data_IF_214375358475
#
_entry.id   IF_214375358475
#
_cell.length_a   1.000
_cell.length_b   1.000
_cell.length_c   1.000
_cell.angle_alpha   90.00
_cell.angle_beta   90.00
_cell.angle_gamma   90.00
#
_symmetry.space_group_name_H-M   'P 1'
#
loop_
_entity.id
_entity.type
_entity.pdbx_description
1 polymer ?
#
# COMPACT_ATOMS: atom_id res chain seq x y z
N UNK A 1 -18.40 -7.33 1.69
CA UNK A 1 -17.39 -6.09 1.96
C UNK A 1 -16.94 -5.89 0.31
N UNK A 2 -17.56 -4.14 0.35
CA UNK A 2 -17.87 -3.52 -1.20
C UNK A 2 -16.12 -3.53 -1.44
N UNK A 3 -15.89 -3.10 -2.63
CA UNK A 3 -14.61 -2.92 -3.35
C UNK A 3 -14.79 -1.81 -4.05
N UNK A 4 -14.67 -0.90 -5.01
CA UNK A 4 -14.66 0.41 -5.45
C UNK A 4 -13.63 0.24 -6.40
N UNK A 5 -13.40 0.12 -7.82
CA UNK A 5 -12.19 0.24 -8.79
C UNK A 5 -12.49 1.66 -9.44
N UNK A 6 -11.03 2.19 -10.08
CA UNK A 6 -10.93 3.25 -10.61
C UNK A 6 -9.98 2.72 -11.51
N UNK A 7 -9.92 3.36 -13.02
CA UNK A 7 -8.91 3.00 -14.02
C UNK A 7 -7.94 4.28 -13.38
N UNK A 8 -8.41 5.37 -12.72
CA UNK A 8 -7.23 6.22 -12.30
C UNK A 8 -7.77 7.35 -11.45
N UNK A 9 -7.35 8.09 -10.54
CA UNK A 9 -7.60 8.94 -9.82
C UNK A 9 -6.11 9.82 -9.08
N UNK A 10 -6.62 10.61 -8.21
CA UNK A 10 -5.14 11.60 -7.37
C UNK A 10 -4.89 10.83 -6.76
N UNK A 11 -5.44 9.77 -5.62
CA UNK A 11 -4.79 9.11 -4.98
C UNK A 11 -6.08 8.58 -4.22
N UNK A 12 -5.80 7.07 -3.79
CA UNK A 12 -7.04 5.86 -3.37
C UNK A 12 -7.07 6.28 -1.87
N UNK A 13 -6.31 7.09 -1.28
CA UNK A 13 -6.56 7.85 0.29
C UNK A 13 -7.39 9.01 0.00
N UNK A 14 -7.22 9.60 -0.93
CA UNK A 14 -8.01 10.90 -1.13
C UNK A 14 -9.53 10.38 -1.51
N UNK A 15 -9.64 9.58 -2.09
CA UNK A 15 -10.89 8.94 -2.77
C UNK A 15 -11.40 8.57 -1.71
N UNK A 16 -10.75 7.78 -1.18
CA UNK A 16 -11.58 7.07 0.77
C UNK A 16 -12.56 8.23 0.88
N UNK A 17 -11.80 9.29 1.23
CA UNK A 17 -12.55 10.32 1.72
C UNK A 17 -13.52 11.22 1.10
N UNK A 18 -13.49 11.40 -0.17
CA UNK A 18 -14.53 11.85 -0.47
C UNK A 18 -15.73 10.66 -1.01
N UNK A 19 -15.52 9.29 -0.96
CA UNK A 19 -16.79 8.22 -0.64
C UNK A 19 -17.13 8.35 0.92
N UNK A 20 -16.46 8.87 1.87
CA UNK A 20 -16.65 8.90 2.92
C UNK A 20 -17.76 10.24 3.60
N UNK A 21 -17.52 11.11 2.49
CA UNK A 21 -17.85 12.71 2.83
C UNK A 21 -19.43 12.79 2.46
N UNK A 22 -19.66 11.00 1.29
CA UNK A 22 -20.67 11.34 0.67
C UNK A 22 -21.91 9.68 1.30
N UNK A 23 -21.24 8.90 1.92
CA UNK A 23 -21.53 7.88 1.99
C UNK A 23 -21.92 7.67 3.73
N UNK A 24 -20.78 7.72 4.16
CA UNK A 24 -20.52 7.84 5.75
C UNK A 24 -20.38 6.20 6.42
N UNK A 25 -19.88 5.03 5.58
CA UNK A 25 -20.05 4.00 5.66
C UNK A 25 -19.17 3.17 5.50
N UNK A 26 -18.61 2.60 6.56
CA UNK A 26 -17.66 1.44 6.30
C UNK A 26 -18.02 0.26 7.02
N UNK A 27 -17.23 -0.96 6.55
CA UNK A 27 -15.78 -1.20 5.36
C UNK A 27 -16.04 -1.40 3.71
N UNK A 28 -15.16 -0.48 3.12
CA UNK A 28 -14.91 -0.75 1.75
C UNK A 28 -13.70 -0.96 1.59
N UNK A 29 -13.07 -1.30 0.40
CA UNK A 29 -11.70 -1.06 -0.33
C UNK A 29 -11.70 0.01 -1.79
N UNK A 30 -10.96 0.79 -1.77
CA UNK A 30 -10.53 1.20 -2.83
C UNK A 30 -9.92 1.01 -3.69
N UNK A 31 -9.44 0.15 -5.00
CA UNK A 31 -8.62 0.05 -5.85
C UNK A 31 -8.00 0.91 -7.07
N UNK A 32 -7.33 1.30 -7.19
CA UNK A 32 -6.71 1.93 -8.29
C UNK A 32 -5.70 1.64 -9.28
N UNK A 33 -5.74 1.44 -10.49
CA UNK A 33 -4.62 1.20 -11.62
C UNK A 33 -3.51 2.01 -11.42
N UNK A 34 -3.90 3.48 -11.53
CA UNK A 34 -3.44 3.83 -11.50
C UNK A 34 -3.51 5.70 -10.89
N UNK A 35 -2.39 5.98 -9.73
CA UNK A 35 -2.55 7.08 -8.91
C UNK A 35 -1.67 8.58 -9.80
N UNK A 36 -2.44 9.69 -9.97
CA UNK A 36 -1.34 10.60 -10.73
C UNK A 36 -0.94 11.47 -9.91
N UNK A 37 -1.38 11.27 -8.38
CA UNK A 37 -0.98 12.46 -7.27
C UNK A 37 -0.82 11.17 -6.32
N UNK A 38 -0.12 9.90 -6.16
CA UNK A 38 0.14 9.26 -4.75
C UNK A 38 0.93 9.93 -4.00
N UNK A 39 0.39 9.35 -2.92
CA UNK A 39 1.04 10.08 -1.85
C UNK A 39 1.68 8.86 -0.56
N UNK A 40 3.09 9.31 -0.03
CA UNK A 40 3.40 8.62 1.13
C UNK A 40 3.64 9.38 1.83
N UNK A 41 3.95 9.24 3.77
CA UNK A 41 4.54 9.87 5.07
C UNK A 41 5.15 10.65 4.50
N UNK A 42 5.19 11.84 5.48
CA UNK A 42 6.21 12.94 5.04
C UNK A 42 6.26 13.92 4.25
N UNK A 43 4.69 14.01 3.56
CA UNK A 43 4.37 14.35 2.28
C UNK A 43 5.18 13.89 1.16
N UNK A 44 6.03 13.12 1.15
CA UNK A 44 6.34 12.15 -0.09
C UNK A 44 5.24 11.74 -0.97
N UNK A 45 5.70 11.94 -2.37
CA UNK A 45 4.91 11.16 -3.21
C UNK A 45 5.39 10.02 -3.50
N UNK A 46 4.21 8.85 -3.46
CA UNK A 46 4.28 7.95 -4.14
C UNK A 46 3.76 7.82 -5.78
N UNK A 47 5.09 7.37 -6.21
CA UNK A 47 4.85 6.97 -7.67
C UNK A 47 4.27 5.64 -8.21
N UNK A 48 3.00 6.18 -9.20
CA UNK A 48 2.64 5.15 -9.71
C UNK A 48 2.77 4.73 -10.61
N UNK A 49 3.12 3.37 -11.15
CA UNK A 49 3.20 2.81 -12.65
C UNK A 49 2.20 1.42 -12.43
N UNK A 50 1.95 1.10 -14.09
CA UNK A 50 0.37 0.60 -14.19
C UNK A 50 1.09 -0.91 -14.11
N UNK A 51 -0.05 -1.47 -13.67
CA UNK A 51 0.45 -3.21 -12.99
C UNK A 51 0.88 -2.92 -11.94
N UNK A 52 0.87 -2.46 -10.62
CA UNK A 52 1.52 -2.39 -9.56
C UNK A 52 0.23 -2.02 -8.52
N UNK A 53 0.34 -2.50 -7.29
CA UNK A 53 -0.73 -2.19 -6.17
C UNK A 53 -0.77 -1.23 -6.03
N UNK A 54 -2.11 -0.08 -6.12
CA UNK A 54 -2.44 0.93 -4.85
C UNK A 54 -4.29 0.42 -4.68
N UNK A 55 -3.86 0.46 -3.70
CA UNK A 55 -5.08 0.41 -2.63
C UNK A 55 -5.03 0.99 -1.53
N UNK A 56 -6.82 1.04 -0.77
CA UNK A 56 -7.38 2.12 0.53
C UNK A 56 -8.33 0.81 1.38
N UNK A 57 -7.76 0.45 2.41
CA UNK A 57 -8.77 -0.15 3.24
C UNK A 57 -9.25 0.84 4.03
N UNK A 58 -10.77 1.47 4.05
CA UNK A 58 -11.62 2.04 5.04
C UNK A 58 -12.38 1.16 6.14
N UNK A 59 -11.99 1.64 7.28
CA UNK A 59 -12.70 0.80 8.53
C UNK A 59 -13.07 2.16 9.17
N UNK A 60 -13.66 1.91 10.40
CA UNK A 60 -14.24 2.54 11.73
C UNK A 60 -13.22 3.06 12.36
N UNK A 61 -12.35 4.50 12.83
CA UNK A 61 -11.41 4.51 13.92
C UNK A 61 -11.59 4.00 15.67
N UNK A 62 -10.99 3.21 15.72
CA UNK A 62 -10.63 2.74 17.23
C UNK A 62 -11.13 4.14 18.44
N UNK A 63 -12.10 3.84 19.27
CA UNK A 63 -12.22 5.27 20.47
C UNK A 63 -10.92 5.74 20.55
N UNK A 64 -9.90 4.98 20.83
CA UNK A 64 -8.17 5.32 21.14
C UNK A 64 -7.45 5.52 20.12
N UNK A 65 -7.42 6.50 19.73
CA UNK A 65 -5.86 7.11 18.47
C UNK A 65 -4.94 6.27 18.72
N UNK A 66 -3.91 6.34 19.47
CA UNK A 66 -2.71 5.32 20.04
C UNK A 66 -2.74 4.29 19.02
N UNK A 67 -4.23 3.30 19.71
CA UNK A 67 -4.43 2.00 18.92
C UNK A 67 -4.58 2.05 17.54
N UNK A 68 -4.87 3.09 17.24
CA UNK A 68 -5.28 2.87 15.81
C UNK A 68 -3.94 3.52 14.86
N UNK A 69 -2.56 3.73 15.92
CA UNK A 69 -1.29 3.85 14.82
C UNK A 69 -1.08 2.22 15.10
N UNK A 70 -1.60 1.53 15.80
CA UNK A 70 -0.86 0.09 15.48
C UNK A 70 -1.32 -0.89 13.79
N UNK A 71 -2.39 0.05 13.64
CA UNK A 71 -3.03 -0.67 12.32
C UNK A 71 -1.79 -0.57 10.89
N UNK A 72 -0.91 0.44 11.17
CA UNK A 72 0.36 0.66 10.27
C UNK A 72 1.28 -0.59 10.56
N UNK A 73 1.46 -1.30 11.99
CA UNK A 73 2.23 -2.42 11.91
C UNK A 73 1.42 -3.46 11.56
N UNK A 74 0.06 -4.12 12.11
CA UNK A 74 -0.38 -4.63 11.37
C UNK A 74 -0.32 -5.17 10.26
N UNK A 75 -1.01 -3.84 8.64
CA UNK A 75 -0.91 -3.72 7.13
C UNK A 75 0.35 -4.31 7.13
N UNK A 76 1.56 -3.88 7.44
CA UNK A 76 3.05 -3.92 7.14
C UNK A 76 3.06 -5.35 7.22
N UNK A 77 2.69 -6.21 8.88
CA UNK A 77 2.77 -7.58 8.58
C UNK A 77 1.96 -8.13 7.31
N UNK A 78 0.74 -7.71 7.11
CA UNK A 78 -0.11 -8.10 6.41
C UNK A 78 0.57 -8.09 5.20
N UNK A 79 1.09 -7.25 4.89
CA UNK A 79 1.70 -7.13 3.29
C UNK A 79 3.41 -7.88 3.54
N UNK A 80 3.70 -8.38 4.25
CA UNK A 80 4.96 -9.23 4.58
C UNK A 80 5.00 -10.30 4.26
N UNK A 81 3.18 -11.12 5.15
CA UNK A 81 3.07 -12.07 5.30
C UNK A 81 2.63 -12.43 3.96
N UNK A 82 2.33 -11.69 2.92
CA UNK A 82 1.86 -12.09 1.44
C UNK A 82 2.81 -12.20 0.76
N UNK A 83 4.01 -11.58 0.85
CA UNK A 83 5.27 -11.23 -0.30
C UNK A 83 6.45 -12.73 0.17
N UNK A 84 6.03 -13.25 1.21
CA UNK A 84 6.91 -14.22 1.75
C UNK A 84 6.17 -15.18 0.91
N UNK A 85 5.23 -15.51 0.39
CA UNK A 85 4.63 -16.29 -0.78
C UNK A 85 5.60 -16.55 -2.28
N UNK A 86 6.09 -15.64 -1.81
CA UNK A 86 7.02 -15.44 -3.67
C UNK A 86 8.35 -14.53 -3.50
N UNK A 87 8.77 -14.84 -2.11
CA UNK A 87 9.76 -14.28 -2.20
C UNK A 87 10.53 -14.92 -0.40
N UNK A 88 11.79 -15.17 -0.74
CA UNK A 88 12.58 -15.87 0.28
C UNK A 88 12.69 -14.85 1.34
N UNK A 89 11.47 -15.42 2.80
CA UNK A 89 12.09 -14.68 4.12
C UNK A 89 13.16 -14.37 4.75
N UNK A 90 13.88 -14.80 3.99
CA UNK A 90 15.41 -14.32 4.53
C UNK A 90 15.90 -13.22 3.71
N UNK A 91 15.35 -12.72 2.43
CA UNK A 91 15.71 -11.40 1.65
C UNK A 91 14.71 -10.55 2.23
N UNK A 92 13.43 -10.26 2.57
CA UNK A 92 12.44 -9.67 3.15
C UNK A 92 13.17 -8.79 4.70
N UNK A 93 12.47 -7.82 4.62
CA UNK A 93 12.52 -7.01 6.22
C UNK A 93 11.12 -5.83 5.89
N UNK A 94 10.43 -5.78 7.11
CA UNK A 94 10.27 -4.77 7.39
C UNK A 94 10.78 -3.41 8.13
N UNK A 95 10.93 -2.65 7.37
CA UNK A 95 11.33 -1.11 7.74
C UNK A 95 10.45 -0.65 8.52
N UNK A 96 10.35 -0.49 9.60
CA UNK A 96 9.51 0.24 10.76
C UNK A 96 9.39 1.72 10.66
N UNK A 97 8.60 2.33 10.40
CA UNK A 97 6.92 1.60 10.82
C UNK A 97 6.27 1.22 9.44
N UNK A 98 6.58 1.26 8.39
CA UNK A 98 5.06 1.22 7.17
C UNK A 98 6.01 0.85 5.90
N UNK A 99 7.40 0.74 5.77
CA UNK A 99 8.20 -0.14 4.04
C UNK A 99 8.45 -1.48 4.37
N UNK A 100 8.12 -2.01 3.36
CA UNK A 100 8.71 -3.77 3.16
C UNK A 100 10.00 -3.29 2.23
N UNK A 101 11.11 -4.04 2.64
CA UNK A 101 12.27 -3.98 1.75
C UNK A 101 12.50 -5.37 1.56
N UNK A 102 12.93 -5.67 -0.03
CA UNK A 102 13.86 -6.93 -0.54
C UNK A 102 14.85 -6.70 -0.98
N UNK A 103 16.14 -7.44 -0.10
CA UNK A 103 17.70 -7.09 -0.19
C UNK A 103 17.67 -5.62 -0.18
N UNK A 104 17.15 -4.73 0.75
CA UNK A 104 17.62 -3.55 1.20
C UNK A 104 16.96 -3.24 0.27
N UNK A 105 16.38 -2.85 -1.06
CA UNK A 105 15.84 -2.09 -1.82
C UNK A 105 14.25 -2.12 -1.75
N UNK A 106 13.24 -1.02 -1.30
CA UNK A 106 11.83 -0.85 -1.57
C UNK A 106 11.23 -1.74 -2.25
N UNK A 107 10.05 -2.10 -1.82
CA UNK A 107 8.91 -2.88 -3.03
C UNK A 107 7.36 -2.72 -2.40
N UNK A 108 7.42 -2.18 -1.11
CA UNK A 108 5.89 -1.82 -0.79
C UNK A 108 5.68 -0.62 0.32
N UNK A 109 4.96 0.40 0.74
CA UNK A 109 4.62 1.51 1.65
C UNK A 109 3.34 1.42 2.37
N UNK A 110 3.37 1.45 3.25
CA UNK A 110 1.93 1.74 3.76
C UNK A 110 1.51 3.35 4.52
N UNK A 111 0.41 3.89 3.78
CA UNK A 111 0.44 5.26 4.51
C UNK A 111 -1.32 5.35 5.37
N UNK A 112 -0.79 5.31 6.99
CA UNK A 112 -2.54 5.26 7.34
C UNK A 112 -2.46 6.98 7.84
N UNK A 113 -3.91 7.14 7.36
CA UNK A 113 -4.51 8.26 7.58
C UNK A 113 -6.04 8.38 8.38
N UNK A 114 -6.48 9.38 9.01
CA UNK A 114 -7.69 9.38 9.80
C UNK A 114 -8.49 10.56 8.98
N UNK A 115 -9.70 10.41 8.58
CA UNK A 115 -11.24 11.16 8.16
C UNK A 115 -12.11 11.40 9.34
N UNK A 116 -12.59 12.65 9.82
CA UNK A 116 -13.81 12.50 10.53
C UNK A 116 -15.07 13.45 9.77
N UNK A 117 -16.14 12.44 9.99
CA UNK A 117 -17.35 12.98 9.31
C UNK A 117 -18.06 13.12 10.34
N UNK A 118 -19.33 13.88 9.39
CA UNK A 118 -20.71 13.88 10.53
C UNK A 118 -20.98 12.59 11.07
N UNK A 119 -20.90 11.56 10.33
CA UNK A 119 -20.88 10.08 10.70
C UNK A 119 -19.93 9.38 11.39
N UNK A 120 -19.08 9.84 12.08
CA UNK A 120 -17.95 8.97 13.01
C UNK A 120 -16.20 9.29 12.53
N UNK A 121 -15.71 8.83 12.86
CA UNK A 121 -14.36 8.96 12.76
C UNK A 121 -14.01 7.73 12.14
N UNK A 122 -12.92 7.40 10.97
CA UNK A 122 -12.28 6.55 10.19
C UNK A 122 -10.56 6.71 9.96
N UNK A 123 -10.40 5.06 9.64
CA UNK A 123 -8.97 4.99 9.44
C UNK A 123 -8.93 4.52 7.98
N UNK A 124 -8.13 5.16 7.73
CA UNK A 124 -7.88 4.87 5.73
C UNK A 124 -6.35 3.93 5.85
N UNK A 125 -5.90 2.89 5.00
CA UNK A 125 -4.99 1.97 5.47
C UNK A 125 -4.60 2.19 3.68
N UNK A 126 -3.61 3.06 3.32
CA UNK A 126 -3.32 3.18 1.97
C UNK A 126 -2.39 2.09 1.91
N UNK A 127 -2.29 1.02 0.50
CA UNK A 127 -1.16 0.18 0.67
C UNK A 127 -0.57 0.30 -0.64
N UNK A 128 0.65 0.80 -0.65
CA UNK A 128 1.38 0.61 -2.23
C UNK A 128 2.21 -0.73 -2.39
N UNK A 129 2.54 -1.52 -3.47
CA UNK A 129 3.06 -2.58 -3.47
C UNK A 129 3.29 -2.48 -5.02
N UNK A 130 5.34 -2.49 -5.07
CA UNK A 130 5.38 -2.59 -6.83
C UNK A 130 5.39 -4.00 -6.96
N UNK A 131 4.67 -4.37 -7.87
CA UNK A 131 4.73 -5.80 -8.87
C UNK A 131 5.08 -6.01 -9.81
N UNK A 132 4.66 -4.93 -10.94
CA UNK A 132 5.25 -4.66 -12.54
C UNK A 132 6.68 -4.11 -12.44
N UNK A 133 6.69 -3.39 -11.97
CA UNK A 133 8.14 -2.26 -12.11
C UNK A 133 7.97 -1.58 -10.53
N UNK A 134 9.12 -0.37 -10.90
CA UNK A 134 9.38 0.34 -9.44
C UNK A 134 9.91 1.81 -10.29
N UNK A 135 9.66 2.81 -9.64
CA UNK A 135 10.31 4.05 -10.22
C UNK A 135 11.57 4.18 -9.70
N UNK A 136 12.49 4.90 -10.28
CA UNK A 136 13.73 4.86 -10.21
C UNK A 136 13.78 6.30 -9.10
N UNK A 137 14.27 6.44 -8.07
CA UNK A 137 13.89 7.66 -7.05
C UNK A 137 15.56 8.24 -6.62
N UNK A 138 16.06 9.03 -6.67
CA UNK A 138 16.93 10.00 -6.27
C UNK A 138 17.53 9.28 -4.78
N UNK A 139 18.36 8.40 -4.45
CA UNK A 139 18.75 8.08 -3.29
C UNK A 139 18.00 7.05 -2.09
N UNK A 140 16.90 6.26 -3.02
CA UNK A 140 16.54 5.91 -2.34
C UNK A 140 16.28 4.56 -3.41
N UNK A 141 16.59 2.86 -3.32
CA UNK A 141 16.49 2.11 -4.05
C UNK A 141 15.33 1.32 -3.91
N UNK A 142 14.62 1.00 -4.90
CA UNK A 142 13.61 0.59 -5.04
C UNK A 142 13.47 -1.01 -5.70
N UNK A 143 12.27 -2.15 -5.47
CA UNK A 143 12.40 -3.46 -6.78
C UNK A 143 11.01 -3.73 -6.89
N UNK A 144 10.68 -4.50 -7.48
CA UNK A 144 9.39 -4.88 -7.54
C UNK A 144 9.02 -6.39 -7.97
N UNK A 145 8.07 -6.82 -7.91
CA UNK A 145 7.76 -8.58 -7.20
C UNK A 145 8.52 -9.00 -8.84
N UNK A 146 8.40 -8.89 -9.65
CA UNK A 146 8.39 -9.86 -11.11
C UNK A 146 9.81 -9.82 -11.12
N UNK A 147 11.03 -8.81 -10.52
CA UNK A 147 12.34 -8.75 -10.64
C UNK A 147 12.99 -9.67 -9.68
N UNK A 148 12.26 -9.82 -8.61
CA UNK A 148 12.40 -10.95 -7.30
C UNK A 148 12.24 -12.42 -7.52
N UNK A 149 11.17 -12.74 -8.33
CA UNK A 149 10.50 -13.55 -8.52
C UNK A 149 11.23 -14.52 -9.75
N UNK A 150 11.70 -14.28 -11.17
CA UNK A 150 11.73 -14.02 -12.18
C UNK A 150 13.47 -15.12 -11.91
N UNK A 151 14.03 -14.40 -11.03
CA UNK A 151 15.68 -15.29 -11.33
C UNK A 151 15.70 -16.76 -10.64
N UNK A 152 14.68 -17.47 -10.31
CA UNK A 152 14.62 -18.98 -10.02
C UNK A 152 14.29 -19.90 -11.34
N UNK A 153 13.54 -18.98 -12.04
CA UNK A 153 13.19 -19.82 -12.81
C UNK A 153 13.98 -19.33 -14.72
N UNK A 154 15.07 -19.03 -14.73
CA UNK A 154 15.71 -19.48 -15.71
C UNK A 154 16.77 -20.48 -15.29
N UNK A 155 16.42 -22.08 -15.41
CA UNK A 155 16.93 -23.33 -15.72
C UNK A 155 16.20 -23.06 -17.33
N UNK A 156 17.14 -22.46 -18.45
CA UNK A 156 17.46 -22.84 -19.32
C UNK A 156 17.37 -24.61 -19.50
N UNK A 157 16.33 -24.99 -20.10
CA UNK A 157 16.76 -26.34 -21.23
C UNK A 157 17.65 -26.46 -21.80
N UNK A 158 18.80 -26.96 -21.91
CA UNK A 158 19.69 -27.35 -23.12
C UNK A 158 19.19 -27.54 -24.67
#
# INVERSE_FOLDING_TARGET
>A
MRVLHYPQIDSSNLEAKRVLDIDGSAPFWIHADIQCAGRGRLSRQWLSIEGNLFCTGVYAAFADLPKTSLLSFAAALAVYDVLTKWIDDKALKIKWPNDILVNGRKISGILLETHSTGDGNFVLIGIGINIADHPVIDRRECTHLWAEVQDERTDKPA
#
